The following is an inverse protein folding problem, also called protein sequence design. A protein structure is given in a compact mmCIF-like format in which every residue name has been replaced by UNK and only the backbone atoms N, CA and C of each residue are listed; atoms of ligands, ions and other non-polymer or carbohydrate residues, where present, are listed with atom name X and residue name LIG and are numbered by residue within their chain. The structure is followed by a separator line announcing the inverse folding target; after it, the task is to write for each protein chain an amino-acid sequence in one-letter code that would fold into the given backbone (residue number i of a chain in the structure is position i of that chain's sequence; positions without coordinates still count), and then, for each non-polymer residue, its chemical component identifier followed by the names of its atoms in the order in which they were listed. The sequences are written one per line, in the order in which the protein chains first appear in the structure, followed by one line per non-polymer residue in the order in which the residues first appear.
data_IF_906301321221
#
_entry.id   IF_906301321221
#
_cell.length_a   1.000
_cell.length_b   1.000
_cell.length_c   1.000
_cell.angle_alpha   90.00
_cell.angle_beta   90.00
_cell.angle_gamma   90.00
#
_symmetry.space_group_name_H-M   'P 1'
#
loop_
_entity.id
_entity.type
_entity.pdbx_description
1 polymer ?
#
# COMPACT_ATOMS: atom_id res chain seq x y z
N UNK A 1 -29.41 -36.62 7.83
CA UNK A 1 -29.13 -36.07 6.62
C UNK A 1 -27.59 -34.56 7.02
N UNK A 2 -26.61 -35.20 7.78
CA UNK A 2 -25.82 -33.75 8.28
C UNK A 2 -25.43 -33.20 7.26
N UNK A 3 -25.73 -32.08 6.44
CA UNK A 3 -24.15 -31.58 5.56
C UNK A 3 -23.00 -31.31 6.31
N UNK A 4 -22.03 -31.66 5.59
CA UNK A 4 -20.78 -31.85 6.30
C UNK A 4 -20.53 -30.39 5.56
N UNK A 5 -20.32 -28.94 5.72
CA UNK A 5 -20.02 -27.64 5.18
C UNK A 5 -18.11 -28.24 5.44
N UNK A 6 -17.83 -28.95 4.62
CA UNK A 6 -16.68 -29.09 3.92
C UNK A 6 -15.66 -27.52 3.68
N UNK A 7 -14.87 -26.47 5.27
CA UNK A 7 -14.33 -25.52 4.93
C UNK A 7 -12.81 -26.18 4.20
N UNK A 8 -13.17 -25.95 2.86
CA UNK A 8 -11.26 -26.31 2.13
C UNK A 8 -10.17 -25.16 2.79
N UNK A 9 -9.39 -25.64 3.79
CA UNK A 9 -8.64 -24.87 4.34
C UNK A 9 -7.87 -24.51 2.94
N UNK A 10 -7.30 -23.29 3.01
CA UNK A 10 -6.21 -23.78 1.99
C UNK A 10 -4.93 -23.51 1.92
N UNK A 11 -4.50 -24.25 1.78
CA UNK A 11 -2.78 -24.37 2.58
C UNK A 11 -2.09 -23.49 1.29
N UNK A 12 -1.59 -22.35 1.21
CA UNK A 12 -0.97 -22.05 0.15
C UNK A 12 0.46 -21.50 0.73
N UNK A 13 1.44 -22.91 0.11
CA UNK A 13 2.87 -23.17 0.99
C UNK A 13 3.21 -22.66 -0.57
N UNK A 14 4.14 -21.87 -1.25
CA UNK A 14 5.01 -22.33 -1.84
C UNK A 14 6.25 -23.20 -1.71
N UNK A 15 5.64 -24.79 -2.38
CA UNK A 15 6.46 -25.57 -1.87
C UNK A 15 7.46 -25.58 -3.55
N UNK A 16 9.04 -26.18 -3.06
CA UNK A 16 9.68 -26.34 -4.16
C UNK A 16 9.57 -27.89 -4.45
N UNK A 17 9.05 -28.14 -5.66
CA UNK A 17 8.64 -29.70 -6.34
C UNK A 17 9.88 -30.25 -6.43
N UNK A 18 10.09 -31.76 -7.13
CA UNK A 18 11.41 -32.37 -6.88
C UNK A 18 11.81 -31.66 -8.38
N UNK A 19 12.88 -31.83 -8.18
CA UNK A 19 13.46 -31.61 -10.05
C UNK A 19 13.09 -32.81 -10.55
N UNK A 20 12.23 -31.89 -11.88
CA UNK A 20 12.08 -32.63 -13.42
C UNK A 20 13.55 -33.59 -13.57
N UNK A 21 13.30 -34.92 -14.54
CA UNK A 21 14.92 -35.63 -14.77
C UNK A 21 14.99 -35.29 -15.85
N UNK A 22 13.42 -35.14 -16.77
CA UNK A 22 13.54 -35.48 -18.43
C UNK A 22 12.70 -34.19 -18.64
N UNK A 23 12.38 -33.87 -20.14
CA UNK A 23 11.66 -32.72 -20.90
C UNK A 23 10.21 -33.28 -21.09
N UNK A 24 9.57 -34.17 -20.69
CA UNK A 24 8.38 -35.05 -20.89
C UNK A 24 7.58 -34.89 -19.84
N UNK A 25 8.88 -35.01 -18.40
CA UNK A 25 8.29 -34.16 -16.92
C UNK A 25 7.20 -33.26 -17.11
N UNK A 26 8.41 -32.00 -17.73
CA UNK A 26 8.13 -30.63 -17.44
C UNK A 26 6.92 -30.76 -18.35
N UNK A 27 6.12 -31.06 -20.06
CA UNK A 27 5.24 -30.94 -20.64
C UNK A 27 4.32 -31.81 -19.53
N UNK A 28 4.41 -32.89 -19.25
CA UNK A 28 3.42 -33.59 -17.82
C UNK A 28 2.64 -32.75 -16.90
N UNK A 29 3.61 -32.01 -16.71
CA UNK A 29 3.66 -30.49 -15.38
C UNK A 29 2.67 -29.63 -16.38
N UNK A 30 2.70 -28.80 -16.97
CA UNK A 30 2.27 -28.10 -17.43
C UNK A 30 0.30 -28.57 -18.30
N UNK A 31 0.38 -29.45 -18.62
CA UNK A 31 -1.17 -30.55 -18.53
C UNK A 31 -1.50 -30.60 -18.09
N UNK A 32 -1.26 -30.60 -16.60
CA UNK A 32 -1.88 -30.69 -15.41
C UNK A 32 -3.36 -29.62 -15.48
N UNK A 33 -4.38 -30.10 -15.08
CA UNK A 33 -5.17 -29.11 -14.89
C UNK A 33 -5.47 -28.79 -14.05
N UNK A 34 -4.68 -27.43 -14.05
CA UNK A 34 -4.22 -26.25 -12.64
C UNK A 34 -5.67 -25.06 -13.24
N UNK A 35 -6.27 -24.45 -12.10
CA UNK A 35 -7.15 -23.81 -12.21
C UNK A 35 -6.10 -22.24 -12.77
N UNK A 36 -6.38 -21.79 -13.54
CA UNK A 36 -5.43 -20.21 -14.03
C UNK A 36 -6.01 -18.97 -12.95
N UNK A 37 -5.18 -18.35 -13.17
CA UNK A 37 -5.09 -16.91 -11.98
C UNK A 37 -6.27 -16.30 -12.35
N UNK A 38 -6.90 -16.53 -13.64
CA UNK A 38 -7.73 -15.64 -13.92
C UNK A 38 -9.64 -16.03 -13.35
N UNK A 39 -9.03 -17.59 -13.03
CA UNK A 39 -10.28 -18.20 -12.31
C UNK A 39 -10.94 -17.98 -11.21
N UNK A 40 -9.66 -17.45 -10.06
CA UNK A 40 -9.50 -16.95 -9.10
C UNK A 40 -9.76 -15.29 -8.63
N UNK A 41 -9.91 -14.78 -10.23
CA UNK A 41 -10.19 -13.08 -9.99
C UNK A 41 -11.70 -12.83 -10.52
N UNK A 42 -12.62 -11.96 -9.52
CA UNK A 42 -13.38 -11.64 -9.61
C UNK A 42 -13.63 -11.30 -11.40
N UNK A 43 -14.86 -12.22 -11.78
CA UNK A 43 -15.03 -11.30 -13.23
C UNK A 43 -15.60 -10.59 -13.56
N UNK A 44 -15.41 -9.86 -14.04
CA UNK A 44 -16.39 -8.73 -14.53
C UNK A 44 -17.76 -8.36 -15.04
N UNK A 45 -18.71 -8.34 -14.17
CA UNK A 45 -19.71 -8.70 -13.75
C UNK A 45 -20.57 -8.67 -12.69
N UNK A 46 -19.81 -8.76 -11.46
CA UNK A 46 -20.67 -8.76 -10.70
C UNK A 46 -20.74 -7.62 -9.90
N UNK A 47 -22.14 -7.10 -8.92
CA UNK A 47 -23.03 -5.71 -8.85
C UNK A 47 -21.81 -4.68 -7.79
N UNK A 48 -20.79 -4.23 -9.06
CA UNK A 48 -20.25 -3.25 -7.98
C UNK A 48 -20.65 -2.08 -7.41
N UNK A 49 -20.57 -2.38 -5.77
CA UNK A 49 -21.17 -1.00 -4.82
C UNK A 49 -20.65 -0.16 -5.03
N UNK A 50 -21.28 0.91 -5.22
CA UNK A 50 -20.64 2.26 -5.76
C UNK A 50 -20.27 2.81 -4.68
N UNK A 51 -18.94 3.63 -3.89
CA UNK A 51 -18.83 4.23 -3.21
C UNK A 51 -19.76 5.81 -3.63
N UNK A 52 -20.10 6.50 -2.21
CA UNK A 52 -21.46 7.59 -2.04
C UNK A 52 -20.51 8.49 -2.71
N UNK A 53 -20.96 9.76 -3.57
CA UNK A 53 -20.53 10.27 -3.98
C UNK A 53 -20.00 11.53 -2.66
N UNK A 54 -20.76 11.29 -1.47
CA UNK A 54 -19.54 12.26 -0.65
C UNK A 54 -18.20 11.79 0.10
N UNK A 55 -18.08 10.31 -0.51
CA UNK A 55 -16.95 9.53 -0.03
C UNK A 55 -16.09 9.87 -0.90
N UNK A 56 -16.53 9.78 -1.85
CA UNK A 56 -15.23 10.26 -3.42
C UNK A 56 -14.87 11.96 -3.11
N UNK A 57 -16.18 12.53 -3.57
CA UNK A 57 -15.48 14.04 -3.22
C UNK A 57 -14.72 14.18 -1.70
N UNK A 58 -15.07 13.53 -0.54
CA UNK A 58 -13.89 13.77 0.72
C UNK A 58 -12.99 13.02 0.50
N UNK A 59 -12.77 11.67 -0.85
CA UNK A 59 -11.34 11.37 -1.07
C UNK A 59 -10.81 12.22 -1.49
N UNK A 60 -10.98 12.95 -2.60
CA UNK A 60 -10.33 13.89 -4.07
C UNK A 60 -9.97 14.96 -2.52
N UNK A 61 -10.43 15.73 -2.00
CA UNK A 61 -10.47 16.66 -1.14
C UNK A 61 -8.64 16.22 -0.25
N UNK A 62 -9.17 15.18 0.52
CA UNK A 62 -7.76 14.77 1.27
C UNK A 62 -6.25 14.85 0.36
N UNK A 63 -7.04 14.05 -1.04
CA UNK A 63 -5.98 14.37 -1.75
C UNK A 63 -4.84 15.02 -2.40
N UNK A 64 -5.85 16.55 -2.03
CA UNK A 64 -5.46 17.62 -2.95
C UNK A 64 -6.17 17.67 -4.32
N UNK A 65 -7.27 16.86 -5.13
CA UNK A 65 -7.51 17.02 -6.04
C UNK A 65 -8.73 17.63 -6.23
N UNK A 66 -9.02 18.29 -7.84
CA UNK A 66 -10.41 18.84 -7.99
C UNK A 66 -11.22 18.05 -7.69
N UNK A 67 -12.36 18.50 -7.41
CA UNK A 67 -14.02 17.40 -7.36
C UNK A 67 -14.40 17.42 -8.80
N UNK A 68 -14.39 18.06 -9.77
CA UNK A 68 -15.05 18.09 -11.03
C UNK A 68 -15.29 16.81 -11.76
N UNK A 69 -14.28 16.21 -11.50
CA UNK A 69 -14.28 14.42 -12.76
C UNK A 69 -14.61 13.33 -11.36
N UNK A 70 -15.40 13.68 -10.61
CA UNK A 70 -15.81 12.75 -9.41
C UNK A 70 -16.34 11.30 -9.99
N UNK A 71 -17.41 11.44 -10.71
CA UNK A 71 -17.87 9.85 -11.27
C UNK A 71 -16.80 9.20 -11.97
N UNK A 72 -15.66 9.51 -13.02
CA UNK A 72 -14.30 8.57 -12.86
C UNK A 72 -14.11 8.20 -11.99
N UNK A 73 -13.89 9.03 -10.79
CA UNK A 73 -12.79 8.35 -9.78
C UNK A 73 -13.79 7.08 -9.26
N UNK A 74 -15.22 7.54 -9.15
CA UNK A 74 -16.06 6.67 -8.20
C UNK A 74 -16.51 5.06 -9.12
N UNK A 75 -16.21 5.16 -10.30
CA UNK A 75 -16.48 3.53 -10.90
C UNK A 75 -14.86 3.52 -10.93
N UNK A 76 -13.79 3.89 -11.32
CA UNK A 76 -12.47 3.33 -10.92
C UNK A 76 -12.25 2.76 -9.22
N UNK A 77 -12.77 3.57 -8.23
CA UNK A 77 -12.05 3.46 -6.61
C UNK A 77 -13.78 2.05 -6.81
N UNK A 78 -14.63 1.89 -7.17
CA UNK A 78 -15.29 0.65 -6.93
C UNK A 78 -15.08 -0.84 -7.49
N UNK A 79 -14.14 -0.48 -8.93
CA UNK A 79 -13.10 -1.39 -9.35
C UNK A 79 -11.80 -1.78 -8.21
N UNK A 80 -11.54 -1.42 -8.10
CA UNK A 80 -10.76 -1.69 -7.20
C UNK A 80 -10.79 -1.97 -5.67
N UNK A 81 -12.09 -1.56 -5.11
CA UNK A 81 -12.34 -2.20 -3.95
C UNK A 81 -13.05 -3.27 -4.14
N UNK A 82 -13.85 -3.64 -5.38
CA UNK A 82 -13.98 -4.88 -5.47
C UNK A 82 -12.88 -6.01 -5.81
N UNK A 83 -11.86 -5.43 -6.21
CA UNK A 83 -10.73 -6.37 -6.37
C UNK A 83 -10.20 -6.35 -4.94
N UNK A 84 -9.68 -5.87 -4.37
CA UNK A 84 -8.94 -5.33 -2.96
C UNK A 84 -10.36 -6.41 -1.80
N UNK A 85 -11.19 -5.97 -1.59
CA UNK A 85 -12.29 -6.68 -0.87
C UNK A 85 -11.89 -8.38 -1.25
N UNK A 86 -11.53 -9.15 -1.80
CA UNK A 86 -11.04 -10.07 -1.68
C UNK A 86 -10.26 -10.75 -1.03
N UNK A 87 -9.28 -9.76 -0.37
CA UNK A 87 -8.33 -10.19 0.66
C UNK A 87 -9.27 -10.18 1.90
N UNK A 88 -10.57 -10.22 2.13
CA UNK A 88 -11.44 -9.83 3.24
C UNK A 88 -11.70 -11.44 3.30
N UNK A 89 -11.56 -12.45 2.93
CA UNK A 89 -11.98 -13.52 2.20
C UNK A 89 -11.03 -14.58 2.64
N UNK A 90 -9.69 -14.29 2.28
CA UNK A 90 -8.52 -15.28 2.94
C UNK A 90 -8.37 -15.20 4.40
N UNK A 91 -8.08 -16.33 4.18
CA UNK A 91 -7.88 -16.37 5.88
C UNK A 91 -6.45 -16.25 6.31
N UNK A 92 -6.19 -15.54 7.41
CA UNK A 92 -4.95 -14.96 7.60
C UNK A 92 -4.29 -15.82 8.62
N UNK A 93 -3.16 -16.24 8.74
CA UNK A 93 -2.20 -17.20 9.59
C UNK A 93 -2.18 -16.53 10.57
N UNK A 94 -2.96 -16.44 12.13
CA UNK A 94 -2.79 -15.43 13.05
C UNK A 94 -1.13 -15.92 14.08
N UNK A 95 -1.00 -17.20 13.65
CA UNK A 95 0.74 -17.13 14.43
C UNK A 95 2.03 -16.08 13.66
N UNK A 96 1.60 -15.67 12.32
CA UNK A 96 2.58 -14.93 12.31
C UNK A 96 2.15 -13.33 12.42
N UNK A 97 3.33 -13.09 13.46
CA UNK A 97 4.30 -11.80 13.93
C UNK A 97 3.43 -10.33 12.91
N UNK A 98 2.64 -9.76 12.87
CA UNK A 98 2.61 -8.46 11.89
C UNK A 98 3.71 -7.78 11.55
N UNK A 99 4.65 -7.64 12.96
CA UNK A 99 5.47 -7.01 12.46
C UNK A 99 6.90 -7.62 11.87
N UNK A 100 6.82 -8.73 11.15
CA UNK A 100 7.38 -10.04 10.32
C UNK A 100 6.47 -10.34 8.88
N UNK A 101 5.54 -9.42 8.54
CA UNK A 101 5.09 -9.54 7.12
C UNK A 101 5.61 -8.82 6.08
N UNK A 102 7.02 -8.44 6.88
CA UNK A 102 8.14 -7.75 5.26
C UNK A 102 8.54 -9.62 4.62
N UNK A 103 8.53 -9.07 3.13
CA UNK A 103 9.32 -10.42 2.76
C UNK A 103 10.86 -10.56 3.23
N UNK A 104 11.28 -10.03 3.92
CA UNK A 104 13.01 -9.70 4.80
C UNK A 104 12.25 -9.28 6.23
N UNK A 105 13.00 -10.51 6.82
CA UNK A 105 12.46 -10.55 8.55
C UNK A 105 13.49 -9.25 8.93
N UNK A 106 12.90 -8.41 9.76
CA UNK A 106 13.61 -7.44 10.19
C UNK A 106 14.29 -7.78 11.09
N UNK A 107 15.80 -7.81 11.68
CA UNK A 107 16.08 -8.11 13.34
C UNK A 107 16.27 -6.16 13.31
N UNK A 108 15.42 -6.07 14.46
CA UNK A 108 15.42 -4.51 14.77
C UNK A 108 15.89 -4.60 16.03
N UNK A 109 17.28 -4.40 15.50
CA UNK A 109 18.25 -3.21 17.49
C UNK A 109 17.36 -2.78 17.97
N UNK A 110 17.09 -3.30 19.43
CA UNK A 110 16.44 -2.60 21.01
C UNK A 110 17.50 -1.06 20.83
N UNK A 111 16.85 -0.02 20.67
CA UNK A 111 17.61 1.14 21.27
C UNK A 111 17.50 1.32 22.67
N UNK A 112 18.64 0.93 23.20
CA UNK A 112 18.73 1.23 25.12
C UNK A 112 18.63 3.11 25.17
N UNK A 113 18.54 3.21 26.91
CA UNK A 113 18.24 4.33 27.45
C UNK A 113 19.75 4.93 27.20
N UNK A 114 20.74 4.30 27.64
CA UNK A 114 22.18 5.09 27.52
C UNK A 114 22.24 5.20 25.95
N UNK A 115 22.26 4.70 25.03
CA UNK A 115 22.54 5.19 23.39
C UNK A 115 21.17 6.13 23.01
N UNK A 116 20.17 5.96 23.51
CA UNK A 116 19.85 7.68 23.51
C UNK A 116 19.95 8.95 24.05
N UNK A 117 20.36 8.42 25.48
CA UNK A 117 21.33 9.72 25.77
C UNK A 117 22.56 10.05 25.08
N UNK A 118 22.93 8.84 24.82
CA UNK A 118 24.61 9.47 24.19
C UNK A 118 23.62 9.92 22.68
N UNK A 119 23.08 10.06 21.91
CA UNK A 119 22.69 10.75 20.42
C UNK A 119 22.04 11.94 21.17
N UNK A 120 20.95 12.09 22.27
CA UNK A 120 20.76 13.33 22.04
C UNK A 120 21.62 14.04 22.94
N UNK A 121 22.88 13.79 23.02
CA UNK A 121 23.75 14.63 23.77
C UNK A 121 25.09 14.92 22.04
N UNK A 122 25.11 13.71 21.62
CA UNK A 122 26.13 13.78 20.42
C UNK A 122 25.39 14.27 19.25
N UNK A 123 24.21 14.50 18.69
CA UNK A 123 23.94 15.03 17.88
C UNK A 123 24.27 16.30 17.22
N UNK A 124 25.65 16.15 15.98
CA UNK A 124 25.92 17.59 15.23
C UNK A 124 24.89 18.06 14.08
N UNK A 125 24.74 19.22 13.88
CA UNK A 125 24.72 19.71 13.14
C UNK A 125 25.69 19.38 12.10
N UNK A 126 24.63 18.61 10.71
CA UNK A 126 25.75 18.43 9.01
C UNK A 126 25.20 19.46 8.24
N UNK A 127 26.28 20.07 8.46
CA UNK A 127 26.25 21.34 6.98
C UNK A 127 25.95 21.07 5.30
N UNK A 128 26.24 19.57 5.06
CA UNK A 128 25.54 18.57 3.67
C UNK A 128 24.07 18.39 3.80
N UNK A 129 23.31 18.49 5.14
CA UNK A 129 21.89 18.06 4.85
C UNK A 129 21.58 19.44 4.83
N UNK A 130 21.99 20.56 5.06
CA UNK A 130 21.57 22.08 5.37
C UNK A 130 21.19 22.00 6.89
N UNK A 131 21.59 21.85 7.64
CA UNK A 131 21.31 21.65 9.45
C UNK A 131 21.18 22.87 9.81
N UNK A 132 22.50 23.91 9.43
CA UNK A 132 23.20 24.87 9.72
C UNK A 132 22.20 25.65 9.64
N UNK A 133 21.67 27.00 10.10
CA UNK A 133 20.74 27.91 9.85
C UNK A 133 21.75 29.22 8.89
N UNK A 134 21.02 29.63 7.87
CA UNK A 134 21.58 30.28 6.60
C UNK A 134 22.51 29.70 5.98
N UNK A 135 23.03 28.10 5.95
CA UNK A 135 23.85 28.31 5.44
C UNK A 135 22.86 27.79 3.77
N UNK A 136 21.35 27.34 3.42
CA UNK A 136 20.95 27.88 2.15
C UNK A 136 19.81 28.85 2.55
N UNK A 137 19.09 28.95 1.50
CA UNK A 137 17.76 29.79 1.10
C UNK A 137 16.32 28.99 1.17
N UNK A 138 16.07 28.39 2.06
CA UNK A 138 14.70 27.52 2.07
C UNK A 138 13.82 27.90 0.80
N UNK A 139 13.80 29.59 0.87
CA UNK A 139 12.46 30.06 -0.16
C UNK A 139 13.15 29.69 -1.73
N UNK A 140 14.65 29.51 -2.54
CA UNK A 140 14.78 30.14 -3.38
C UNK A 140 14.55 29.07 -4.44
N UNK A 141 14.22 27.91 -4.15
CA UNK A 141 13.11 26.83 -4.89
C UNK A 141 12.05 27.06 -5.48
N UNK A 142 10.99 27.85 -4.40
CA UNK A 142 9.95 28.27 -4.33
C UNK A 142 9.53 28.91 -6.34
N UNK A 143 8.39 28.54 -6.45
CA UNK A 143 7.81 29.17 -7.99
C UNK A 143 7.25 30.56 -7.62
N UNK A 144 6.88 31.00 -5.78
CA UNK A 144 6.53 32.18 -5.58
C UNK A 144 6.98 32.49 -4.35
N UNK A 145 7.68 33.11 -3.81
CA UNK A 145 8.36 33.71 -2.73
C UNK A 145 8.26 35.15 -2.41
N UNK A 146 8.59 36.05 -1.46
CA UNK A 146 8.59 37.38 -0.87
C UNK A 146 9.43 37.24 0.63
N UNK A 147 10.20 38.40 0.39
CA UNK A 147 11.13 38.80 1.64
C UNK A 147 11.36 36.92 2.60
N UNK A 148 11.70 35.93 2.36
CA UNK A 148 12.09 34.63 2.67
C UNK A 148 11.21 34.09 3.02
N UNK A 149 9.77 34.22 2.80
CA UNK A 149 8.43 33.34 2.76
C UNK A 149 8.06 32.75 1.53
N UNK A 150 7.89 31.46 2.33
CA UNK A 150 6.83 30.75 1.29
C UNK A 150 5.21 31.36 0.80
N UNK A 151 4.54 31.87 -0.29
CA UNK A 151 3.70 32.88 -0.89
C UNK A 151 2.60 31.65 -1.46
N UNK A 152 1.54 31.63 -0.44
CA UNK A 152 -0.15 30.71 -0.87
C UNK A 152 -0.83 31.55 -1.68
N UNK A 153 -1.59 31.18 -2.33
CA UNK A 153 -3.01 32.55 -2.96
C UNK A 153 -3.92 31.96 -2.50
N UNK A 154 -5.09 32.87 -2.17
CA UNK A 154 -6.14 33.01 -0.89
C UNK A 154 -6.81 32.19 -1.52
N UNK A 155 -7.15 31.83 -3.29
CA UNK A 155 -7.88 30.87 -3.78
C UNK A 155 -7.72 29.35 -3.39
N UNK A 156 -6.95 28.76 -3.37
CA UNK A 156 -6.38 27.86 -2.33
C UNK A 156 -6.52 27.53 -0.63
N UNK A 157 -6.90 28.58 -0.24
CA UNK A 157 -7.11 27.99 1.05
C UNK A 157 -9.24 28.07 0.75
N UNK A 158 -9.93 28.71 0.50
CA UNK A 158 -11.10 29.45 0.51
C UNK A 158 -12.32 28.05 0.04
N UNK A 159 -11.65 27.22 -0.70
CA UNK A 159 -11.95 25.87 -0.94
C UNK A 159 -11.92 24.49 -0.22
N UNK A 160 -11.83 25.12 1.14
CA UNK A 160 -11.55 24.06 2.14
C UNK A 160 -12.88 23.98 2.93
N UNK A 161 -14.31 24.43 2.37
CA UNK A 161 -15.39 24.47 3.71
C UNK A 161 -16.50 23.43 3.01
#
# INVERSE_FOLDING_TARGET
MLKCNMSLIRQYSSSVGRKFANKTDVVEFFSKSTWKSEDYLPKDGQKLQLPTEKEVKKLLRISGLPSDNWKKAQQKLANQLSFINHLQEVEVDNTIDPTHARILPRTVKPLSHTELQDFAEKQPKDASLGEISGSFDGSKLSTISEDGYFVIREGLLNDRK
#
